data_IF_177841318962
#
_entry.id   IF_177841318962
#
_cell.length_a   1.000
_cell.length_b   1.000
_cell.length_c   1.000
_cell.angle_alpha   90.00
_cell.angle_beta   90.00
_cell.angle_gamma   90.00
#
_symmetry.space_group_name_H-M   'P 1'
#
loop_
_entity.id
_entity.type
_entity.pdbx_description
1 polymer ?
#
# COMPACT_ATOMS: atom_id res chain seq x y z
N UNK A 1 10.97 -3.16 35.62
CA UNK A 1 11.09 -3.30 36.76
C UNK A 1 9.48 -2.99 37.22
N UNK A 2 8.89 -2.01 36.10
CA UNK A 2 7.31 -1.49 36.20
C UNK A 2 6.23 -2.73 35.89
N UNK A 3 6.65 -3.73 35.32
CA UNK A 3 5.92 -4.57 35.12
C UNK A 3 5.79 -6.06 36.40
N UNK A 4 6.78 -5.96 37.20
CA UNK A 4 6.73 -6.78 38.43
C UNK A 4 5.65 -6.06 39.36
N UNK A 5 5.61 -4.83 39.16
CA UNK A 5 5.26 -3.99 40.58
C UNK A 5 3.33 -4.09 39.84
N UNK A 6 3.09 -3.81 38.98
CA UNK A 6 1.66 -3.83 38.13
C UNK A 6 1.38 -5.48 38.66
N UNK A 7 2.15 -6.11 38.08
CA UNK A 7 1.73 -7.88 38.66
C UNK A 7 1.64 -8.27 40.00
N UNK A 8 2.93 -7.33 40.65
CA UNK A 8 2.48 -7.72 42.40
C UNK A 8 0.97 -6.94 43.19
N UNK A 9 1.13 -6.12 42.59
CA UNK A 9 0.12 -5.54 43.10
C UNK A 9 -1.71 -6.06 42.70
N UNK A 10 -1.84 -6.67 41.45
CA UNK A 10 -2.81 -7.66 40.86
C UNK A 10 -2.88 -9.22 41.39
N UNK A 11 -1.51 -9.50 41.67
CA UNK A 11 -2.03 -10.59 42.39
C UNK A 11 -2.01 -10.51 44.19
N UNK A 12 -1.74 -9.33 44.76
CA UNK A 12 -2.21 -9.08 45.92
C UNK A 12 -3.74 -8.60 45.99
N UNK A 13 -4.40 -8.07 44.58
CA UNK A 13 -5.65 -7.77 44.63
C UNK A 13 -6.51 -9.08 45.08
N UNK A 14 -6.32 -10.32 43.72
CA UNK A 14 -6.44 -11.46 43.59
C UNK A 14 -6.73 -11.88 44.81
N UNK A 15 -5.31 -12.23 45.35
CA UNK A 15 -5.36 -12.93 46.52
C UNK A 15 -6.55 -12.35 47.40
N UNK A 16 -6.74 -11.29 47.84
CA UNK A 16 -7.26 -10.41 49.01
C UNK A 16 -8.95 -11.07 48.74
N UNK A 17 -9.13 -11.30 46.93
CA UNK A 17 -10.39 -11.61 46.77
C UNK A 17 -10.69 -13.08 46.88
N UNK A 18 -10.08 -14.06 46.46
CA UNK A 18 -10.05 -15.20 46.71
C UNK A 18 -10.20 -15.32 48.33
N UNK A 19 -9.19 -14.76 48.97
CA UNK A 19 -9.63 -14.54 50.20
C UNK A 19 -10.97 -14.11 51.06
N UNK A 20 -11.35 -13.10 50.59
CA UNK A 20 -12.94 -12.30 51.03
C UNK A 20 -13.64 -13.51 50.23
N UNK A 21 -13.95 -14.53 49.17
CA UNK A 21 -14.60 -15.21 48.47
C UNK A 21 -14.57 -16.31 49.84
N UNK A 22 -13.48 -16.83 49.53
CA UNK A 22 -13.43 -18.14 50.90
C UNK A 22 -14.26 -17.62 52.34
N UNK A 23 -14.30 -16.70 52.78
CA UNK A 23 -14.29 -16.40 53.95
C UNK A 23 -16.19 -16.29 53.58
N UNK A 24 -16.43 -15.57 52.93
CA UNK A 24 -17.95 -15.34 52.19
C UNK A 24 -18.91 -16.24 52.16
N UNK A 25 -18.13 -17.44 51.96
CA UNK A 25 -19.00 -19.14 51.88
C UNK A 25 -18.85 -20.10 53.40
N UNK A 26 -17.82 -18.94 53.92
CA UNK A 26 -17.95 -19.36 55.56
C UNK A 26 -18.76 -18.89 56.36
N UNK A 27 -19.59 -18.00 55.79
CA UNK A 27 -20.72 -17.50 56.48
C UNK A 27 -21.71 -17.78 55.84
N UNK A 28 -22.52 -17.93 54.75
CA UNK A 28 -23.18 -18.38 53.83
C UNK A 28 -23.14 -19.11 52.26
N UNK A 29 -24.28 -19.87 52.00
CA UNK A 29 -23.64 -20.12 50.67
C UNK A 29 -24.18 -18.98 49.91
N UNK A 30 -25.01 -18.49 49.95
CA UNK A 30 -25.60 -17.43 49.30
C UNK A 30 -24.20 -16.50 49.38
N UNK A 31 -24.13 -15.30 50.02
CA UNK A 31 -22.87 -14.33 50.09
C UNK A 31 -21.59 -14.89 49.62
N UNK A 32 -21.12 -16.34 49.43
CA UNK A 32 -20.47 -16.98 48.82
C UNK A 32 -20.48 -17.08 46.85
N UNK A 33 -21.79 -17.34 46.90
CA UNK A 33 -22.09 -17.29 45.06
C UNK A 33 -22.42 -16.01 44.87
N UNK A 34 -23.21 -15.23 45.88
CA UNK A 34 -22.94 -13.53 45.38
C UNK A 34 -21.77 -12.52 45.63
N UNK A 35 -20.81 -13.03 46.20
CA UNK A 35 -19.29 -12.39 46.31
C UNK A 35 -18.53 -12.96 44.51
N UNK A 36 -19.36 -13.74 43.84
CA UNK A 36 -18.51 -14.15 42.36
C UNK A 36 -18.87 -12.61 41.50
N UNK A 37 -20.15 -11.88 41.97
CA UNK A 37 -20.36 -11.28 41.38
C UNK A 37 -19.70 -9.34 41.90
N UNK A 38 -19.51 -8.55 41.09
CA UNK A 38 -18.95 -7.26 41.44
C UNK A 38 -19.71 -6.39 42.36
N UNK A 39 -21.08 -6.49 42.05
CA UNK A 39 -21.53 -5.31 42.59
C UNK A 39 -22.29 -6.33 44.30
N UNK A 40 -22.14 -7.23 44.19
CA UNK A 40 -22.51 -8.05 45.42
C UNK A 40 -21.31 -8.52 46.44
N UNK A 41 -20.22 -8.57 45.99
CA UNK A 41 -19.31 -7.84 46.68
C UNK A 41 -18.76 -6.81 47.90
N UNK A 42 -19.07 -5.47 47.18
CA UNK A 42 -19.32 -4.49 47.61
C UNK A 42 -20.67 -5.09 48.64
N UNK A 43 -21.41 -5.24 48.18
CA UNK A 43 -22.48 -5.31 49.46
C UNK A 43 -22.06 -5.94 50.80
N UNK A 44 -21.20 -7.03 50.57
CA UNK A 44 -21.25 -7.82 51.66
C UNK A 44 -19.95 -7.30 52.34
N UNK A 45 -19.42 -6.75 51.83
CA UNK A 45 -18.09 -5.73 52.50
C UNK A 45 -18.66 -4.76 53.89
N UNK A 46 -20.02 -4.02 53.42
CA UNK A 46 -20.29 -2.86 53.57
C UNK A 46 -21.57 -3.38 54.78
N UNK A 47 -21.80 -4.73 54.92
CA UNK A 47 -23.25 -5.32 55.71
C UNK A 47 -22.20 -6.17 56.79
N UNK A 48 -21.07 -6.66 56.21
CA UNK A 48 -20.11 -7.38 57.17
C UNK A 48 -18.83 -7.16 57.55
N UNK A 49 -18.78 -5.70 57.02
CA UNK A 49 -17.21 -4.61 57.59
C UNK A 49 -16.32 -5.50 58.61
N UNK A 50 -16.85 -5.84 59.87
CA UNK A 50 -15.84 -6.31 60.76
C UNK A 50 -15.21 -7.71 60.41
N UNK A 51 -15.62 -8.64 59.66
CA UNK A 51 -15.12 -10.02 58.91
C UNK A 51 -14.88 -10.16 57.71
N UNK A 52 -14.96 -8.69 57.34
CA UNK A 52 -13.85 -8.44 55.64
C UNK A 52 -12.75 -7.31 55.68
N UNK A 53 -12.62 -6.99 57.08
CA UNK A 53 -11.86 -5.62 56.91
C UNK A 53 -10.15 -6.60 56.78
N UNK A 54 -9.85 -7.87 57.14
CA UNK A 54 -8.51 -8.45 56.88
C UNK A 54 -8.36 -8.22 55.41
N UNK A 55 -9.38 -8.89 54.50
CA UNK A 55 -8.93 -9.30 53.21
C UNK A 55 -9.24 -7.94 52.48
N UNK A 56 -9.65 -7.02 52.64
CA UNK A 56 -10.38 -6.13 52.18
C UNK A 56 -9.16 -5.16 52.45
N UNK A 57 -7.69 -4.81 53.00
CA UNK A 57 -6.92 -3.89 53.84
C UNK A 57 -5.80 -4.90 52.89
N UNK A 58 -5.64 -6.29 52.65
CA UNK A 58 -4.44 -6.44 51.86
C UNK A 58 -5.05 -6.17 50.24
N UNK A 59 -6.64 -6.12 49.68
CA UNK A 59 -6.86 -5.95 48.48
C UNK A 59 -6.13 -3.92 48.24
N UNK A 60 -6.60 -3.24 49.01
CA UNK A 60 -6.09 -1.93 49.51
C UNK A 60 -4.63 -1.57 49.20
N UNK A 61 -3.78 -3.00 50.13
CA UNK A 61 -1.85 -2.90 50.07
C UNK A 61 -2.05 -3.17 48.68
N UNK A 62 -2.84 -3.67 47.77
CA UNK A 62 -2.05 -4.29 46.32
C UNK A 62 -2.77 -2.97 45.40
N UNK A 63 -3.44 -2.03 45.65
CA UNK A 63 -3.88 -0.93 44.95
C UNK A 63 -2.98 0.02 44.61
N UNK A 64 -2.18 0.35 45.38
CA UNK A 64 -0.73 1.14 46.09
C UNK A 64 0.26 0.65 45.21
N UNK A 65 0.50 -0.39 44.80
CA UNK A 65 1.80 -0.51 43.72
C UNK A 65 1.26 -0.55 42.40
N UNK A 66 -0.03 -1.44 42.36
CA UNK A 66 -0.96 -0.95 40.99
C UNK A 66 -1.03 0.54 40.62
N UNK A 67 -1.00 1.80 41.31
CA UNK A 67 -1.48 2.93 41.15
C UNK A 67 -0.12 3.26 40.86
N UNK A 68 1.02 2.75 41.26
CA UNK A 68 2.39 3.80 41.38
C UNK A 68 2.66 3.22 40.16
N UNK A 69 3.02 1.25 39.92
CA UNK A 69 2.98 0.84 38.34
C UNK A 69 2.43 1.60 37.34
N UNK A 70 1.07 2.03 37.20
CA UNK A 70 0.47 2.62 35.80
C UNK A 70 1.07 4.16 36.11
N UNK A 71 1.56 4.68 36.73
CA UNK A 71 1.58 5.97 36.51
C UNK A 71 3.19 6.00 36.45
N UNK A 72 4.33 5.25 37.28
CA UNK A 72 5.75 5.12 36.33
C UNK A 72 5.42 4.50 34.84
N UNK A 73 4.61 3.25 34.37
CA UNK A 73 4.20 3.17 32.94
C UNK A 73 4.03 4.41 32.06
N UNK A 74 2.99 5.70 32.72
CA UNK A 74 2.73 6.31 31.89
C UNK A 74 3.70 6.98 31.27
N UNK A 75 4.52 7.34 32.58
CA UNK A 75 6.12 8.39 32.63
C UNK A 75 7.29 7.71 31.82
N UNK A 76 7.26 6.63 31.55
CA UNK A 76 8.16 5.93 30.84
C UNK A 76 7.55 5.36 28.90
N UNK A 77 6.55 5.10 29.23
CA UNK A 77 6.20 4.27 27.66
C UNK A 77 4.55 5.00 27.85
N UNK A 78 4.10 5.93 27.30
CA UNK A 78 2.95 6.60 27.30
C UNK A 78 2.46 6.02 26.00
N UNK A 79 3.26 5.19 24.67
CA UNK A 79 2.82 4.44 23.43
C UNK A 79 2.14 2.77 24.21
N UNK A 80 2.51 2.65 25.45
CA UNK A 80 2.28 1.37 26.25
C UNK A 80 0.85 1.18 26.67
N UNK A 81 0.60 2.02 27.18
CA UNK A 81 -0.32 2.60 27.94
C UNK A 81 -1.49 2.94 27.25
N UNK A 82 -1.36 3.70 26.33
CA UNK A 82 -2.67 3.38 25.15
C UNK A 82 -3.05 2.36 24.46
N UNK A 83 -1.80 1.67 23.87
CA UNK A 83 -2.06 -0.30 23.48
C UNK A 83 -3.20 -0.60 24.59
N UNK A 84 -3.03 -0.56 25.92
CA UNK A 84 -3.83 -1.23 26.61
C UNK A 84 -5.39 -0.64 26.96
N UNK A 85 -5.30 0.51 26.85
CA UNK A 85 -6.36 1.35 27.30
C UNK A 85 -7.23 1.17 25.94
N UNK A 86 -6.55 0.99 24.72
CA UNK A 86 -7.80 0.89 23.88
C UNK A 86 -7.77 -0.53 23.05
N UNK A 87 -7.60 -1.33 23.95
CA UNK A 87 -7.91 -2.90 24.18
C UNK A 87 -7.43 -3.59 22.33
N UNK A 88 -6.45 -2.50 22.00
CA UNK A 88 -6.19 -3.01 20.79
C UNK A 88 -5.49 -4.73 20.67
N UNK A 89 -5.50 -5.10 21.84
CA UNK A 89 -5.02 -7.05 21.93
C UNK A 89 -6.35 -7.54 21.29
N UNK A 90 -7.83 -6.84 21.63
CA UNK A 90 -8.69 -7.51 21.06
C UNK A 90 -9.26 -7.25 20.27
N UNK A 91 -9.20 -6.13 19.61
CA UNK A 91 -9.09 -5.70 18.01
C UNK A 91 -8.83 -5.95 17.35
N UNK A 92 -7.37 -6.76 17.77
CA UNK A 92 -6.63 -7.60 16.98
C UNK A 92 -7.24 -8.59 16.17
N UNK A 93 -8.23 -9.25 16.81
CA UNK A 93 -8.53 -10.30 16.67
C UNK A 93 -9.69 -10.51 15.86
N UNK A 94 -10.31 -9.43 15.85
CA UNK A 94 -11.48 -8.90 15.06
C UNK A 94 -11.42 -8.02 13.47
N UNK A 95 -10.53 -7.34 13.44
CA UNK A 95 -9.64 -6.64 12.37
C UNK A 95 -8.89 -7.58 11.39
N UNK A 96 -8.70 -9.17 11.90
CA UNK A 96 -8.11 -9.77 10.85
C UNK A 96 -8.97 -10.32 9.71
N UNK A 97 -8.91 -9.48 8.79
CA UNK A 97 -9.53 -9.34 7.56
C UNK A 97 -9.14 -10.91 6.65
N UNK A 98 -9.65 -11.92 6.20
CA UNK A 98 -8.73 -12.83 5.68
C UNK A 98 -7.89 -12.16 4.57
N UNK A 99 -6.71 -12.38 4.52
CA UNK A 99 -5.88 -11.51 3.56
C UNK A 99 -6.30 -12.55 2.32
N UNK A 100 -6.39 -11.90 1.09
CA UNK A 100 -6.71 -13.00 -0.36
C UNK A 100 -5.74 -13.77 -0.22
N UNK A 101 -5.57 -15.30 -0.06
CA UNK A 101 -4.99 -16.48 -0.05
C UNK A 101 -3.85 -16.13 -1.59
N UNK A 102 -3.03 -15.63 -1.71
CA UNK A 102 -2.24 -15.96 -2.48
C UNK A 102 -1.72 -17.14 -2.58
N UNK A 103 -1.77 -18.12 -3.88
CA UNK A 103 -1.71 -19.06 -3.88
C UNK A 103 -0.19 -19.26 -4.48
N UNK A 104 0.37 -19.06 -3.27
CA UNK A 104 2.14 -18.91 -3.63
C UNK A 104 2.55 -20.80 -2.72
N UNK A 105 2.79 -21.29 -4.15
CA UNK A 105 3.55 -22.70 -3.67
C UNK A 105 5.37 -22.55 -3.64
N UNK A 106 6.48 -21.21 -3.17
CA UNK A 106 7.18 -21.28 -3.15
C UNK A 106 7.95 -22.36 -1.79
N UNK A 107 9.57 -23.01 -2.33
CA UNK A 107 9.70 -23.95 -1.69
C UNK A 107 10.81 -23.49 -1.53
N UNK A 108 11.58 -23.84 -0.50
CA UNK A 108 13.03 -23.79 -0.26
C UNK A 108 13.67 -22.89 1.22
N UNK A 109 14.50 -22.37 1.35
CA UNK A 109 15.34 -21.52 2.31
C UNK A 109 15.91 -20.50 2.37
N UNK A 110 15.71 -19.63 3.54
CA UNK A 110 15.88 -18.06 3.44
C UNK A 110 17.03 -17.64 4.56
N UNK A 111 18.25 -17.67 4.87
CA UNK A 111 19.22 -17.62 5.54
C UNK A 111 19.33 -18.40 6.23
N UNK A 112 19.12 -19.87 5.67
CA UNK A 112 19.30 -21.53 6.37
C UNK A 112 18.01 -21.79 7.34
N UNK A 113 16.66 -21.24 7.07
CA UNK A 113 15.68 -21.60 7.34
C UNK A 113 14.80 -21.62 6.41
N UNK A 114 13.98 -22.52 6.67
CA UNK A 114 12.45 -22.72 6.07
C UNK A 114 11.63 -21.18 5.44
N UNK A 115 11.66 -20.73 4.18
CA UNK A 115 10.69 -19.70 4.01
C UNK A 115 8.97 -20.12 3.62
N UNK A 116 8.54 -19.80 3.93
CA UNK A 116 7.07 -19.93 3.40
C UNK A 116 6.21 -18.31 3.25
N UNK A 117 6.68 -17.62 2.11
CA UNK A 117 5.87 -16.39 1.94
C UNK A 117 4.20 -17.11 1.86
N UNK A 118 3.86 -15.60 2.14
CA UNK A 118 1.57 -15.59 2.84
C UNK A 118 1.87 -14.00 1.78
N UNK A 119 2.82 -13.34 2.24
CA UNK A 119 2.52 -12.07 0.84
C UNK A 119 3.44 -11.60 0.21
N UNK A 120 2.92 -11.54 -1.49
CA UNK A 120 4.12 -11.60 -2.81
C UNK A 120 3.18 -10.23 -2.98
N UNK A 121 3.62 -9.28 -3.33
CA UNK A 121 3.72 -7.98 -4.31
C UNK A 121 4.63 -7.68 -5.36
N UNK A 122 4.04 -7.22 -6.73
CA UNK A 122 5.45 -6.46 -7.47
C UNK A 122 4.46 -5.12 -7.84
N UNK A 123 4.90 -4.36 -7.18
CA UNK A 123 4.63 -2.49 -6.87
C UNK A 123 6.00 -2.14 -8.01
N UNK A 124 5.33 -1.26 -9.40
CA UNK A 124 6.53 -0.68 -9.79
C UNK A 124 7.13 -1.30 -10.41
N UNK A 125 8.66 -1.39 -9.80
CA UNK A 125 9.71 -2.50 -10.01
C UNK A 125 9.98 -3.02 -8.76
N UNK A 126 9.64 -3.17 -7.58
CA UNK A 126 10.08 -3.41 -6.02
C UNK A 126 8.94 -4.66 -6.35
N UNK A 127 9.57 -6.45 -6.17
CA UNK A 127 9.39 -7.51 -6.41
C UNK A 127 9.43 -7.84 -4.51
N UNK A 128 8.61 -7.65 -3.49
CA UNK A 128 8.16 -8.14 -2.48
C UNK A 128 7.70 -9.50 -1.97
N UNK A 129 8.09 -10.12 -1.15
CA UNK A 129 7.79 -11.30 -1.02
C UNK A 129 8.14 -11.54 0.80
N UNK A 130 6.77 -11.79 1.61
CA UNK A 130 7.35 -11.49 3.08
C UNK A 130 6.33 -12.69 3.63
N UNK A 131 6.70 -13.17 5.02
CA UNK A 131 6.48 -14.03 5.52
C UNK A 131 5.84 -13.94 6.79
N UNK A 132 5.23 -13.46 7.10
CA UNK A 132 4.15 -13.35 8.10
C UNK A 132 4.32 -14.57 9.31
N UNK A 133 5.16 -14.47 10.22
CA UNK A 133 5.59 -15.47 11.49
C UNK A 133 4.51 -14.58 12.49
N UNK A 134 3.66 -15.10 13.29
CA UNK A 134 2.78 -14.54 14.49
C UNK A 134 4.03 -14.83 15.72
N UNK A 135 5.16 -15.31 15.62
CA UNK A 135 5.98 -15.78 16.82
C UNK A 135 7.16 -14.59 16.66
N UNK A 136 6.63 -13.37 15.88
CA UNK A 136 7.69 -12.02 16.15
C UNK A 136 8.94 -12.09 15.50
N UNK A 137 9.34 -12.67 14.37
CA UNK A 137 10.54 -12.52 13.54
C UNK A 137 9.46 -12.64 11.94
N UNK A 138 9.36 -11.42 11.42
CA UNK A 138 9.23 -11.37 10.11
C UNK A 138 10.53 -11.63 8.88
N UNK A 139 10.23 -11.85 8.52
CA UNK A 139 11.48 -11.98 6.99
C UNK A 139 10.37 -11.50 6.02
N UNK A 140 11.44 -11.03 5.03
CA UNK A 140 11.19 -10.57 3.85
C UNK A 140 12.45 -10.27 2.50
N UNK A 141 12.14 -10.59 1.57
CA UNK A 141 12.89 -10.41 0.02
C UNK A 141 12.11 -9.55 -0.60
N UNK A 142 13.32 -8.10 -0.87
CA UNK A 142 12.77 -7.35 -2.08
C UNK A 142 13.50 -7.76 -3.13
N UNK A 143 13.43 -7.63 -4.34
CA UNK A 143 14.09 -7.63 -5.69
C UNK A 143 13.75 -6.39 -6.02
N UNK A 144 14.72 -5.39 -6.42
CA UNK A 144 14.88 -3.99 -7.48
C UNK A 144 14.85 -4.41 -8.52
N UNK A 145 13.77 -4.32 -9.56
CA UNK A 145 13.96 -4.67 -10.75
C UNK A 145 14.65 -3.28 -11.36
N UNK A 146 15.12 -3.70 -12.30
CA UNK A 146 15.67 -2.40 -13.07
C UNK A 146 14.65 -1.64 -14.13
N UNK A 147 13.52 -1.74 -14.14
CA UNK A 147 12.61 -0.90 -14.96
C UNK A 147 11.38 -1.54 -14.00
N UNK A 148 10.28 -0.72 -14.02
CA UNK A 148 9.32 -0.75 -13.48
C UNK A 148 7.89 -1.82 -14.75
N UNK A 149 7.57 -2.79 -13.80
CA UNK A 149 6.54 -3.57 -14.90
C UNK A 149 5.01 -3.46 -14.65
N UNK A 150 4.12 -3.08 -15.59
CA UNK A 150 2.99 -3.21 -15.01
C UNK A 150 1.67 -4.72 -15.90
N UNK A 151 2.78 -5.32 -17.03
CA UNK A 151 2.72 -6.32 -17.58
C UNK A 151 3.81 -7.82 -17.54
N UNK A 152 3.79 -8.41 -18.19
CA UNK A 152 4.47 -9.79 -18.12
C UNK A 152 5.44 -9.29 -18.17
N UNK A 153 6.52 -9.84 -17.08
CA UNK A 153 7.64 -10.03 -16.68
C UNK A 153 8.87 -11.20 -16.79
N UNK A 154 9.58 -11.32 -17.11
CA UNK A 154 10.61 -12.50 -17.97
C UNK A 154 12.27 -11.85 -17.48
N UNK A 155 12.78 -12.18 -16.68
CA UNK A 155 13.84 -12.16 -16.03
C UNK A 155 14.91 -13.52 -15.76
N UNK A 156 15.65 -14.04 -16.77
CA UNK A 156 17.11 -14.54 -16.43
C UNK A 156 18.36 -14.18 -16.19
N UNK A 157 18.40 -14.31 -14.93
CA UNK A 157 20.31 -14.21 -14.70
C UNK A 157 21.12 -14.87 -14.02
N UNK A 158 21.99 -15.11 -14.64
CA UNK A 158 23.26 -16.46 -13.78
C UNK A 158 24.14 -15.28 -13.34
N UNK A 159 24.70 -16.12 -12.73
CA UNK A 159 25.60 -15.53 -11.26
C UNK A 159 26.62 -14.64 -12.31
N UNK A 160 27.05 -14.80 -13.50
CA UNK A 160 28.24 -14.39 -14.25
C UNK A 160 27.49 -12.98 -14.87
N UNK A 161 26.36 -13.10 -15.06
CA UNK A 161 25.77 -11.87 -15.83
C UNK A 161 26.44 -10.71 -15.23
N UNK A 162 26.19 -9.62 -16.44
CA UNK A 162 27.12 -8.03 -15.65
C UNK A 162 26.28 -7.14 -16.53
N UNK A 163 26.02 -5.99 -16.25
CA UNK A 163 25.45 -4.85 -16.57
C UNK A 163 24.22 -3.89 -15.25
N UNK A 164 23.10 -3.78 -15.60
CA UNK A 164 22.21 -3.36 -14.58
C UNK A 164 21.21 -4.57 -14.21
N UNK A 165 21.52 -4.94 -13.26
CA UNK A 165 20.95 -6.16 -12.60
C UNK A 165 20.06 -5.58 -11.42
N UNK A 166 19.06 -6.76 -11.12
CA UNK A 166 18.15 -6.34 -10.17
C UNK A 166 19.35 -5.99 -8.22
N UNK A 167 18.74 -5.19 -7.30
CA UNK A 167 19.03 -5.59 -6.49
C UNK A 167 17.92 -6.93 -5.24
N UNK A 168 19.00 -7.56 -5.06
CA UNK A 168 18.51 -8.62 -3.97
C UNK A 168 18.41 -7.74 -2.13
N UNK A 169 17.64 -7.59 -1.95
CA UNK A 169 18.02 -7.21 -0.32
C UNK A 169 17.29 -8.26 0.65
N UNK A 170 17.54 -8.48 1.31
CA UNK A 170 16.75 -9.81 2.29
C UNK A 170 16.85 -8.97 4.07
N UNK A 171 15.81 -8.92 3.98
CA UNK A 171 15.78 -8.09 5.75
C UNK A 171 14.63 -8.98 6.71
N UNK A 172 15.96 -9.07 8.11
CA UNK A 172 14.91 -9.80 8.91
C UNK A 172 14.44 -8.76 10.14
N UNK A 173 13.08 -8.65 10.74
CA UNK A 173 13.14 -8.06 11.37
C UNK A 173 12.47 -9.06 13.11
N UNK A 174 12.95 -9.12 13.97
CA UNK A 174 12.92 -9.72 14.92
C UNK A 174 12.16 -8.52 16.19
N UNK A 175 11.17 -9.01 17.22
CA UNK A 175 10.65 -7.67 17.87
C UNK A 175 11.53 -7.22 19.30
N UNK A 176 12.68 -8.05 19.38
CA UNK A 176 14.15 -8.02 19.99
C UNK A 176 14.79 -7.12 19.37
N UNK A 177 15.03 -6.45 17.59
CA UNK A 177 15.82 -5.68 17.63
C UNK A 177 15.49 -4.22 16.88
N UNK A 178 15.66 -3.11 17.62
CA UNK A 178 15.87 -1.79 17.13
C UNK A 178 15.58 -1.52 16.15
N UNK A 179 16.69 -2.43 14.94
CA UNK A 179 16.53 -1.76 13.38
C UNK A 179 16.28 -3.51 12.67
N UNK A 180 15.72 -3.39 11.28
CA UNK A 180 16.13 -4.95 11.09
C UNK A 180 17.36 -4.98 10.14
N UNK A 181 17.69 -6.31 10.28
CA UNK A 181 18.95 -6.81 9.80
C UNK A 181 18.85 -6.83 8.30
N UNK A 182 19.45 -6.02 7.60
CA UNK A 182 19.35 -5.81 6.05
C UNK A 182 20.60 -6.29 5.16
N UNK A 183 20.84 -6.76 4.75
CA UNK A 183 21.46 -7.64 3.47
C UNK A 183 20.99 -7.59 2.04
N UNK A 184 22.16 -6.39 1.62
CA UNK A 184 22.16 -6.49 0.00
C UNK A 184 23.05 -6.73 -1.06
N UNK A 185 22.74 -7.45 -2.26
CA UNK A 185 23.30 -8.16 -2.86
C UNK A 185 22.95 -7.79 -4.32
N UNK A 186 24.00 -7.35 -4.55
CA UNK A 186 23.89 -6.47 -6.40
C UNK A 186 24.14 -7.72 -7.35
N UNK A 187 25.32 -8.68 -6.95
CA UNK A 187 25.67 -9.59 -8.26
C UNK A 187 25.68 -11.29 -7.66
N UNK A 188 26.05 -12.51 -8.61
CA UNK A 188 26.56 -13.29 -7.93
C UNK A 188 24.92 -14.34 -8.19
N UNK A 189 24.58 -14.43 -7.93
CA UNK A 189 22.92 -15.10 -7.64
C UNK A 189 22.51 -15.27 -9.11
N UNK A 190 21.20 -16.23 -8.83
CA UNK A 190 20.69 -16.92 -10.22
C UNK A 190 19.20 -16.17 -9.80
N UNK A 191 18.61 -15.68 -10.59
CA UNK A 191 17.19 -15.21 -10.63
C UNK A 191 16.82 -15.57 -12.00
N UNK A 192 15.58 -15.97 -11.88
CA UNK A 192 14.54 -16.65 -13.04
C UNK A 192 13.21 -16.18 -12.84
N UNK A 193 12.60 -15.27 -13.27
CA UNK A 193 11.48 -14.95 -13.18
C UNK A 193 10.55 -14.73 -14.62
N UNK A 194 9.46 -15.62 -14.50
CA UNK A 194 8.62 -15.75 -15.80
C UNK A 194 6.99 -15.39 -15.28
N UNK A 195 6.42 -14.10 -15.22
CA UNK A 195 4.93 -14.07 -14.52
C UNK A 195 4.04 -13.41 -15.63
N UNK A 196 3.23 -13.84 -15.25
CA UNK A 196 2.09 -13.63 -16.62
C UNK A 196 0.76 -12.87 -16.09
N UNK A 197 0.09 -11.60 -16.10
CA UNK A 197 -0.65 -10.48 -15.75
C UNK A 197 -2.20 -11.74 -15.42
N UNK A 198 -2.65 -11.52 -14.92
CA UNK A 198 -4.10 -12.23 -14.60
C UNK A 198 -5.35 -11.30 -13.95
N UNK A 199 -6.21 -11.42 -14.47
CA UNK A 199 -7.35 -10.20 -14.17
C UNK A 199 -7.76 -10.71 -12.75
N UNK A 200 -7.71 -9.81 -11.39
CA UNK A 200 -7.87 -8.15 -11.73
C UNK A 200 -6.77 -7.82 -11.68
N UNK A 201 -5.87 -8.24 -10.55
CA UNK A 201 -4.44 -7.27 -10.16
C UNK A 201 -3.44 -8.03 -9.44
N UNK A 202 -3.47 -9.77 -10.47
CA UNK A 202 -2.40 -10.63 -9.97
C UNK A 202 -0.93 -10.82 -11.22
N UNK A 203 -0.36 -11.18 -11.03
CA UNK A 203 1.01 -11.89 -11.62
C UNK A 203 1.39 -12.87 -11.04
N UNK A 204 1.33 -14.46 -11.85
CA UNK A 204 1.08 -15.60 -11.78
C UNK A 204 2.40 -16.11 -12.29
N UNK A 205 3.02 -16.82 -11.75
CA UNK A 205 4.23 -17.80 -12.67
C UNK A 205 5.45 -18.44 -11.96
N UNK A 206 6.21 -18.64 -12.78
CA UNK A 206 7.50 -19.17 -11.89
C UNK A 206 8.75 -18.17 -10.98
N UNK A 207 9.19 -18.60 -9.92
CA UNK A 207 10.02 -17.74 -9.22
C UNK A 207 11.33 -18.48 -8.29
N UNK A 208 12.38 -18.59 -8.97
CA UNK A 208 13.62 -18.98 -8.66
C UNK A 208 14.73 -18.50 -8.41
N UNK A 209 15.27 -18.30 -7.12
CA UNK A 209 16.22 -17.55 -6.32
C UNK A 209 17.37 -18.28 -5.97
N UNK A 210 18.30 -18.38 -6.37
CA UNK A 210 19.94 -18.88 -5.44
C UNK A 210 20.77 -17.96 -5.54
N UNK A 211 20.91 -17.77 -4.07
CA UNK A 211 22.46 -16.75 -3.65
C UNK A 211 23.64 -17.77 -3.80
N UNK A 212 24.50 -17.04 -3.11
CA UNK A 212 25.75 -17.33 -3.10
C UNK A 212 25.62 -18.50 -1.45
N UNK A 213 26.57 -19.45 -1.38
CA UNK A 213 26.60 -20.59 -0.36
C UNK A 213 26.52 -19.52 0.70
N UNK A 214 26.94 -18.63 1.01
CA UNK A 214 27.13 -17.60 2.61
C UNK A 214 25.55 -17.37 2.94
N UNK A 215 25.25 -17.33 2.32
CA UNK A 215 23.36 -16.80 2.25
C UNK A 215 22.78 -17.71 2.72
N UNK A 216 22.93 -18.78 2.11
CA UNK A 216 22.01 -20.29 2.77
C UNK A 216 20.57 -19.82 2.17
N UNK A 217 20.54 -19.53 1.06
CA UNK A 217 19.44 -18.93 0.30
C UNK A 217 19.01 -19.77 -1.12
N UNK A 218 17.61 -20.50 -1.29
CA UNK A 218 17.54 -21.01 -2.71
C UNK A 218 16.09 -20.99 -2.14
N UNK A 219 15.44 -20.50 -3.22
CA UNK A 219 13.74 -20.38 -3.41
C UNK A 219 13.55 -20.82 -4.61
N UNK A 220 12.69 -21.44 -4.73
CA UNK A 220 12.09 -22.20 -6.21
C UNK A 220 10.58 -22.53 -5.99
N UNK A 221 9.89 -22.41 -6.54
CA UNK A 221 8.44 -22.50 -7.40
C UNK A 221 7.73 -21.77 -8.07
N UNK A 222 6.37 -22.02 -7.65
CA UNK A 222 4.90 -20.88 -8.51
C UNK A 222 4.86 -19.93 -6.92
N UNK A 223 4.84 -18.70 -7.55
CA UNK A 223 4.14 -17.54 -7.01
C UNK A 223 3.28 -16.92 -7.92
N UNK A 224 1.96 -15.98 -6.94
CA UNK A 224 0.81 -15.34 -7.14
C UNK A 224 1.43 -13.93 -6.57
N UNK A 225 1.21 -12.81 -7.00
CA UNK A 225 1.62 -11.31 -6.67
C UNK A 225 0.61 -10.26 -7.03
N UNK A 226 0.19 -9.88 -6.04
CA UNK A 226 -0.27 -8.48 -6.57
C UNK A 226 0.40 -7.38 -7.20
N UNK A 227 0.10 -6.80 -8.39
CA UNK A 227 0.12 -6.02 -9.59
C UNK A 227 0.11 -4.64 -8.55
N UNK A 228 -0.76 -4.45 -8.11
CA UNK A 228 -1.28 -3.32 -7.17
C UNK A 228 -1.52 -3.43 -5.93
N UNK A 229 -1.43 -2.22 -5.28
CA UNK A 229 -2.06 -2.46 -3.75
C UNK A 229 -3.59 -2.47 -3.58
N UNK A 230 -4.07 -2.29 -5.01
CA UNK A 230 -5.64 -2.96 -4.75
C UNK A 230 -6.13 -4.28 -4.52
N UNK A 231 -6.90 -4.39 -3.39
CA UNK A 231 -7.31 -6.02 -2.61
C UNK A 231 -8.49 -6.07 -3.43
N UNK A 232 -9.29 -7.23 -3.97
CA UNK A 232 -10.50 -7.68 -4.54
C UNK A 232 -11.28 -8.41 -3.28
N UNK A 233 -12.28 -8.71 -3.23
CA UNK A 233 -13.07 -9.61 -2.32
C UNK A 233 -14.04 -10.32 -3.07
N UNK A 234 -14.76 -11.23 -3.56
CA UNK A 234 -16.08 -11.57 -4.44
C UNK A 234 -16.10 -10.55 -5.78
N UNK A 235 -14.26 -10.58 -6.57
CA UNK A 235 -14.49 -9.95 -7.48
C UNK A 235 -14.86 -8.15 -7.65
N UNK A 236 -15.08 -7.92 -6.47
CA UNK A 236 -14.86 -6.09 -6.46
C UNK A 236 -13.75 -6.04 -5.57
N UNK A 237 -13.47 -4.48 -5.47
CA UNK A 237 -12.97 -4.11 -4.84
C UNK A 237 -12.54 -4.41 -3.30
N UNK A 238 -11.98 -4.23 -2.54
CA UNK A 238 -12.21 -4.16 -1.31
C UNK A 238 -11.91 -3.05 -0.56
N UNK A 239 -13.14 -2.58 -0.32
CA UNK A 239 -12.87 -0.93 -0.11
C UNK A 239 -12.98 -0.87 1.42
N UNK A 240 -12.67 -1.26 2.13
CA UNK A 240 -12.02 -1.61 3.28
C UNK A 240 -10.53 -2.11 3.44
N UNK A 241 -9.82 -2.09 2.63
CA UNK A 241 -8.31 -2.32 2.61
C UNK A 241 -7.82 -0.71 2.44
N UNK A 242 -6.93 -0.45 3.48
CA UNK A 242 -6.30 0.57 3.30
C UNK A 242 -4.96 1.09 2.47
N UNK A 243 -5.08 1.47 1.09
CA UNK A 243 -3.80 1.88 0.50
C UNK A 243 -4.22 3.17 -0.51
N UNK A 244 -3.50 3.63 -0.61
CA UNK A 244 -4.04 5.18 -1.66
C UNK A 244 -4.58 4.40 -3.12
N UNK A 245 -3.71 3.74 -3.44
CA UNK A 245 -4.83 2.92 -4.65
C UNK A 245 -6.10 2.55 -4.63
N UNK A 246 -7.00 2.63 -3.11
CA UNK A 246 -8.18 2.12 -3.07
C UNK A 246 -8.80 3.18 -2.67
N UNK A 247 -8.16 4.42 -2.68
CA UNK A 247 -8.51 6.01 -2.10
C UNK A 247 -8.89 6.64 -3.54
N UNK A 248 -7.92 6.31 -4.58
CA UNK A 248 -7.54 6.54 -5.99
C UNK A 248 -8.82 6.11 -6.50
N UNK A 249 -9.42 4.68 -6.50
CA UNK A 249 -10.12 4.00 -7.13
C UNK A 249 -11.72 4.89 -6.70
N UNK A 250 -11.68 4.93 -5.27
CA UNK A 250 -12.89 5.41 -5.09
C UNK A 250 -13.06 6.72 -5.01
N UNK A 251 -12.09 7.59 -5.08
CA UNK A 251 -11.61 8.92 -5.79
C UNK A 251 -12.08 8.93 -7.15
N UNK A 252 -11.93 8.75 -8.49
CA UNK A 252 -11.66 8.07 -9.45
C UNK A 252 -13.33 7.87 -9.60
N UNK A 253 -14.05 6.65 -9.31
CA UNK A 253 -15.59 6.65 -8.91
C UNK A 253 -16.02 7.52 -8.94
N UNK A 254 -16.54 8.36 -7.96
CA UNK A 254 -16.72 9.46 -7.30
C UNK A 254 -16.71 10.22 -8.51
N UNK A 255 -15.57 11.00 -9.17
CA UNK A 255 -15.26 12.19 -10.47
C UNK A 255 -16.24 11.72 -11.38
N UNK A 256 -16.20 10.24 -11.78
CA UNK A 256 -16.51 9.54 -12.76
C UNK A 256 -17.75 9.83 -12.97
N UNK A 257 -18.78 9.81 -11.66
CA UNK A 257 -19.98 9.82 -11.23
C UNK A 257 -20.38 11.16 -11.31
N UNK A 258 -19.97 12.02 -10.68
CA UNK A 258 -20.06 13.47 -10.92
C UNK A 258 -19.83 14.38 -11.79
N UNK A 259 -19.42 13.97 -13.05
CA UNK A 259 -19.00 14.53 -13.93
C UNK A 259 -19.84 13.47 -15.44
N UNK A 260 -20.20 12.76 -14.94
CA UNK A 260 -21.20 11.93 -15.57
C UNK A 260 -19.43 11.40 -16.76
N UNK A 261 -18.83 11.06 -16.91
CA UNK A 261 -17.73 10.74 -17.89
C UNK A 261 -16.94 9.50 -16.84
N UNK A 262 -16.35 8.38 -18.45
CA UNK A 262 -15.55 7.34 -17.43
C UNK A 262 -14.01 8.23 -17.65
N UNK A 263 -14.06 9.39 -18.48
CA UNK A 263 -12.73 10.18 -18.71
C UNK A 263 -11.86 11.07 -17.63
N UNK A 264 -11.56 10.11 -17.15
CA UNK A 264 -11.07 10.44 -15.70
C UNK A 264 -10.07 10.07 -15.17
N UNK A 265 -8.98 11.05 -15.35
CA UNK A 265 -7.64 10.27 -14.73
C UNK A 265 -6.74 11.24 -13.60
N UNK A 266 -6.42 10.70 -12.67
CA UNK A 266 -6.06 11.19 -11.35
C UNK A 266 -3.96 11.38 -12.24
N UNK A 267 -3.81 12.17 -11.82
CA UNK A 267 -2.63 12.62 -11.60
C UNK A 267 -1.48 13.05 -10.48
N UNK A 268 -2.53 13.51 -9.70
CA UNK A 268 -1.81 13.62 -8.31
C UNK A 268 -2.63 13.38 -7.34
N UNK A 269 -2.34 12.58 -6.40
CA UNK A 269 -2.72 12.97 -4.98
C UNK A 269 -1.87 13.22 -3.60
N UNK A 270 -2.34 13.72 -2.83
CA UNK A 270 -1.52 14.07 -1.64
C UNK A 270 -1.18 13.13 -1.07
N UNK A 271 0.11 13.06 -0.16
CA UNK A 271 0.54 11.43 0.77
C UNK A 271 -0.21 11.57 1.64
N UNK A 272 -0.72 10.41 2.17
CA UNK A 272 -2.01 10.37 3.43
C UNK A 272 -1.44 9.46 4.27
N UNK A 273 -1.15 9.63 5.45
CA UNK A 273 -0.97 8.59 6.99
C UNK A 273 -2.26 7.86 7.12
N UNK A 274 -1.94 6.80 6.53
CA UNK A 274 -3.26 5.19 6.77
C UNK A 274 -2.19 4.17 7.90
N UNK A 275 -3.31 3.50 8.53
CA UNK A 275 -4.65 3.67 8.88
C UNK A 275 -5.36 5.23 8.96
N UNK A 276 -6.42 5.23 8.85
CA UNK A 276 -7.23 6.67 8.96
C UNK A 276 -8.65 6.53 9.10
N UNK A 277 -9.74 7.41 9.54
CA UNK A 277 -11.07 7.33 9.60
C UNK A 277 -11.35 8.16 8.70
N UNK A 278 -10.96 9.39 8.77
CA UNK A 278 -11.42 10.37 7.50
C UNK A 278 -9.89 10.97 7.87
N UNK A 279 -9.77 11.27 5.96
CA UNK A 279 -8.80 11.83 5.33
C UNK A 279 -9.64 13.09 4.74
N UNK A 280 -8.81 14.31 4.36
CA UNK A 280 -8.89 15.34 3.69
C UNK A 280 -7.82 15.21 2.63
N UNK A 281 -7.90 15.39 0.82
CA UNK A 281 -6.99 15.02 0.06
C UNK A 281 -7.02 15.87 -1.05
N UNK A 282 -6.32 16.54 -1.45
CA UNK A 282 -5.71 17.19 -2.50
C UNK A 282 -5.39 16.10 -3.85
N UNK A 283 -6.96 16.02 -4.89
CA UNK A 283 -6.63 15.55 -6.11
C UNK A 283 -6.39 16.65 -7.10
N UNK A 284 -5.60 16.21 -7.54
CA UNK A 284 -5.60 16.85 -9.11
C UNK A 284 -5.58 15.58 -10.41
N UNK A 285 -6.22 16.24 -11.05
CA UNK A 285 -7.11 15.22 -12.03
C UNK A 285 -7.70 15.69 -13.73
N UNK A 286 -7.94 15.05 -14.55
CA UNK A 286 -8.05 15.43 -15.76
C UNK A 286 -9.88 14.91 -15.81
N UNK A 287 -10.86 15.68 -16.17
CA UNK A 287 -12.14 15.62 -16.84
C UNK A 287 -12.48 15.69 -18.12
N UNK A 288 -12.37 15.33 -19.11
CA UNK A 288 -12.27 15.13 -20.19
C UNK A 288 -11.28 16.13 -20.90
N UNK A 289 -10.17 15.54 -20.34
CA UNK A 289 -8.84 15.98 -20.84
C UNK A 289 -8.29 17.89 -20.33
N UNK A 290 -9.36 18.16 -19.18
CA UNK A 290 -9.05 19.61 -18.73
C UNK A 290 -8.55 19.09 -17.37
N UNK A 291 -7.27 19.41 -16.83
CA UNK A 291 -7.03 19.92 -15.57
C UNK A 291 -7.86 20.07 -14.58
N UNK A 292 -8.47 20.10 -13.72
CA UNK A 292 -8.96 20.13 -12.06
C UNK A 292 -7.94 19.80 -11.28
N UNK A 293 -8.71 20.27 -10.08
CA UNK A 293 -8.12 20.52 -8.57
C UNK A 293 -9.40 20.51 -7.98
N UNK A 294 -9.28 19.54 -6.51
CA UNK A 294 -10.32 18.93 -5.80
C UNK A 294 -9.71 18.81 -4.50
N UNK A 295 -10.46 19.38 -3.59
CA UNK A 295 -10.34 19.12 -2.23
C UNK A 295 -11.63 17.90 -1.85
N UNK A 296 -11.32 16.57 -1.23
CA UNK A 296 -11.96 16.02 -1.27
C UNK A 296 -11.55 14.87 0.27
N UNK A 297 -13.52 15.27 0.68
CA UNK A 297 -13.11 14.36 2.49
C UNK A 297 -13.70 13.42 2.07
N UNK A 298 -12.82 11.93 2.69
CA UNK A 298 -13.26 10.53 2.58
C UNK A 298 -13.13 10.35 4.15
N UNK A 299 -14.26 9.20 4.52
CA UNK A 299 -14.54 8.84 5.18
C UNK A 299 -14.56 7.51 5.14
N UNK A 300 -13.82 6.52 6.34
CA UNK A 300 -14.10 4.82 6.19
C UNK A 300 -15.32 4.60 7.33
N UNK A 301 -16.15 3.93 6.75
CA UNK A 301 -17.56 3.26 7.28
C UNK A 301 -17.28 1.59 7.63
N UNK A 302 -17.20 1.51 8.82
CA UNK A 302 -17.80 -0.20 8.95
C UNK A 302 -17.95 -1.26 8.12
N UNK A 303 -18.95 -0.39 7.26
CA UNK A 303 -19.85 -1.21 6.34
C UNK A 303 -19.88 -1.50 5.17
N UNK A 304 -19.27 -0.07 4.81
CA UNK A 304 -18.61 0.34 3.60
C UNK A 304 -17.51 0.42 3.28
N UNK A 305 -16.50 0.51 4.10
CA UNK A 305 -15.01 0.55 3.57
C UNK A 305 -14.96 2.11 3.82
N UNK A 306 -14.22 2.63 2.34
CA UNK A 306 -14.03 4.01 2.34
C UNK A 306 -14.73 4.73 1.05
N UNK A 307 -15.16 5.59 1.77
CA UNK A 307 -16.45 6.38 0.50
C UNK A 307 -16.32 7.66 0.94
N UNK A 308 -16.29 8.79 -0.57
CA UNK A 308 -16.08 10.03 -0.18
C UNK A 308 -17.59 10.70 0.49
N UNK A 309 -17.15 11.65 1.58
CA UNK A 309 -18.18 12.02 2.20
C UNK A 309 -19.36 12.95 1.75
N UNK A 310 -20.30 12.86 2.02
CA UNK A 310 -21.64 13.78 1.40
C UNK A 310 -21.66 13.17 -0.25
N UNK A 311 -21.37 12.35 -0.66
CA UNK A 311 -21.60 11.62 -2.08
C UNK A 311 -23.00 10.98 -2.45
N UNK A 312 -23.77 12.30 -3.40
CA UNK A 312 -25.46 11.56 -3.89
C UNK A 312 -25.10 11.75 -5.07
N UNK A 313 -24.31 11.07 -6.23
CA UNK A 313 -23.85 10.96 -7.48
C UNK A 313 -24.61 9.74 -7.75
N UNK A 314 -25.72 9.56 -8.92
CA UNK A 314 -26.02 8.30 -8.99
C UNK A 314 -24.71 7.11 -9.88
N UNK A 315 -24.84 5.77 -9.89
CA UNK A 315 -24.25 5.28 -10.82
C UNK A 315 -24.14 5.61 -11.81
N UNK A 316 -22.80 5.93 -12.89
CA UNK A 316 -22.79 5.95 -14.08
C UNK A 316 -23.77 4.52 -14.65
N UNK A 317 -24.49 5.09 -16.36
CA UNK A 317 -25.12 4.21 -16.41
C UNK A 317 -24.23 3.18 -17.57
N UNK A 318 -24.73 1.86 -16.96
CA UNK A 318 -23.58 0.65 -17.82
C UNK A 318 -23.83 1.55 -18.80
N UNK A 319 -22.19 1.56 -19.66
CA UNK A 319 -22.72 1.66 -21.08
C UNK A 319 -23.06 0.31 -21.81
N UNK A 320 -24.23 0.42 -22.26
CA UNK A 320 -24.92 -0.60 -23.25
C UNK A 320 -24.33 -1.10 -24.20
N UNK A 321 -24.11 -2.28 -24.23
CA UNK A 321 -23.60 -3.48 -24.93
C UNK A 321 -25.34 -3.69 -25.39
N UNK A 322 -25.36 -2.67 -26.47
CA UNK A 322 -26.02 -2.77 -27.50
C UNK A 322 -25.71 -4.08 -28.22
N UNK A 323 -26.65 -4.87 -28.20
CA UNK A 323 -26.98 -6.14 -29.05
C UNK A 323 -26.85 -6.00 -30.63
N UNK A 324 -25.58 -6.34 -31.18
CA UNK A 324 -25.50 -6.33 -32.53
C UNK A 324 -26.63 -6.42 -33.36
N UNK A 325 -27.52 -4.84 -33.71
CA UNK A 325 -28.36 -5.06 -34.69
C UNK A 325 -27.87 -5.11 -36.08
N UNK A 326 -28.13 -6.06 -36.61
CA UNK A 326 -27.72 -6.25 -37.99
C UNK A 326 -27.83 -5.32 -38.95
N UNK A 327 -27.24 -4.47 -39.59
CA UNK A 327 -28.02 -3.33 -40.58
C UNK A 327 -27.24 -3.30 -41.80
N UNK A 328 -27.28 -3.72 -42.60
CA UNK A 328 -25.93 -3.72 -43.15
C UNK A 328 -25.30 -2.48 -44.11
N UNK A 329 -23.77 -2.66 -44.26
CA UNK A 329 -22.69 -2.14 -44.12
C UNK A 329 -23.15 -1.04 -45.98
N UNK A 330 -23.22 0.11 -45.38
CA UNK A 330 -23.64 1.33 -46.67
C UNK A 330 -22.19 2.10 -46.11
N UNK A 331 -20.98 2.32 -46.63
CA UNK A 331 -19.80 3.03 -46.57
C UNK A 331 -20.75 4.66 -46.56
N UNK A 332 -20.96 5.45 -45.33
CA UNK A 332 -20.45 6.71 -45.53
C UNK A 332 -19.55 7.28 -45.28
N UNK A 333 -19.05 8.18 -46.25
CA UNK A 333 -17.68 9.04 -46.38
C UNK A 333 -17.74 10.01 -45.35
N UNK A 334 -17.15 10.01 -44.26
CA UNK A 334 -16.68 10.78 -43.33
C UNK A 334 -16.31 12.29 -44.28
N UNK A 335 -17.11 13.48 -43.74
CA UNK A 335 -16.77 14.30 -44.39
C UNK A 335 -15.25 14.55 -43.89
N UNK A 336 -14.19 15.34 -45.13
CA UNK A 336 -12.50 15.40 -44.85
C UNK A 336 -13.03 16.35 -43.71
N UNK A 337 -12.40 16.25 -42.65
CA UNK A 337 -11.80 17.10 -41.91
C UNK A 337 -10.49 17.85 -42.53
N UNK A 338 -10.32 18.67 -43.11
CA UNK A 338 -8.81 19.57 -43.54
C UNK A 338 -7.59 19.10 -42.49
N UNK A 339 -7.43 18.53 -43.10
CA UNK A 339 -5.60 18.20 -41.97
C UNK A 339 -5.12 19.62 -42.13
N UNK A 340 -5.63 20.95 -41.32
CA UNK A 340 -4.77 21.96 -41.20
C UNK A 340 -3.36 21.59 -41.19
N UNK A 341 -2.70 21.93 -42.00
CA UNK A 341 -0.74 21.52 -42.45
C UNK A 341 -0.57 22.59 -40.76
N UNK A 342 0.36 21.80 -40.02
CA UNK A 342 0.83 22.02 -38.87
C UNK A 342 2.37 22.79 -38.79
N UNK A 343 3.11 22.74 -39.81
CA UNK A 343 3.56 22.85 -40.31
C UNK A 343 3.96 24.93 -40.23
N UNK A 344 2.67 25.27 -40.74
CA UNK A 344 2.42 26.36 -41.07
C UNK A 344 2.19 27.02 -39.71
N UNK A 345 3.03 28.56 -39.42
CA UNK A 345 3.14 28.98 -38.11
C UNK A 345 4.27 28.29 -37.08
N UNK A 346 4.46 26.99 -37.11
CA UNK A 346 5.01 26.47 -36.01
C UNK A 346 6.78 27.52 -35.48
N UNK A 347 6.34 27.39 -34.37
CA UNK A 347 7.99 28.56 -33.55
C UNK A 347 8.09 27.68 -32.47
N UNK A 348 9.30 27.91 -31.74
CA UNK A 348 9.82 27.37 -30.30
C UNK A 348 8.61 28.51 -29.53
N UNK A 349 8.20 29.46 -29.60
CA UNK A 349 7.08 30.15 -28.75
C UNK A 349 5.84 29.68 -28.64
N UNK A 350 5.52 29.18 -30.30
CA UNK A 350 4.20 28.42 -29.72
C UNK A 350 4.29 26.96 -29.25
N UNK A 351 5.10 26.23 -29.62
CA UNK A 351 5.26 24.97 -28.97
C UNK A 351 5.37 25.12 -27.79
N UNK A 352 6.26 26.26 -27.06
CA UNK A 352 5.95 26.46 -25.33
C UNK A 352 4.52 26.80 -24.70
N UNK A 353 3.98 27.74 -25.75
CA UNK A 353 2.30 28.35 -25.26
C UNK A 353 1.50 27.13 -25.23
N UNK A 354 1.37 26.00 -26.29
CA UNK A 354 0.75 25.00 -26.48
C UNK A 354 1.32 23.85 -26.92
N UNK A 355 2.03 23.01 -25.91
CA UNK A 355 3.14 22.11 -26.52
C UNK A 355 1.94 20.75 -25.99
N UNK A 356 0.81 20.74 -25.87
CA UNK A 356 -0.04 19.20 -25.94
C UNK A 356 -0.61 19.15 -27.21
N UNK A 357 -0.33 20.40 -28.44
CA UNK A 357 -1.20 20.14 -29.79
C UNK A 357 0.15 19.64 -30.88
N UNK A 358 1.19 19.61 -29.69
CA UNK A 358 2.62 19.28 -30.85
C UNK A 358 3.04 18.30 -30.29
N UNK A 359 2.36 17.18 -28.96
CA UNK A 359 2.54 15.78 -28.62
C UNK A 359 2.66 14.87 -29.87
N UNK A 360 3.72 13.67 -29.70
CA UNK A 360 3.66 12.47 -30.33
C UNK A 360 4.29 13.22 -32.18
N UNK A 361 4.29 14.05 -32.65
CA UNK A 361 4.71 14.98 -33.67
C UNK A 361 6.31 14.92 -33.51
N UNK A 362 6.66 14.39 -34.54
CA UNK A 362 8.13 14.67 -35.29
C UNK A 362 8.97 16.26 -35.26
N UNK A 363 9.95 16.57 -34.68
CA UNK A 363 10.64 17.62 -35.01
C UNK A 363 12.16 17.49 -34.84
N UNK A 364 13.01 18.20 -35.61
CA UNK A 364 14.48 18.33 -35.62
C UNK A 364 14.83 19.64 -34.88
N UNK A 365 15.42 19.98 -34.30
CA UNK A 365 15.99 20.77 -33.01
C UNK A 365 17.57 20.70 -33.43
N UNK A 366 17.79 21.86 -33.90
CA UNK A 366 19.52 22.34 -33.86
C UNK A 366 19.82 23.25 -32.94
N UNK A 367 20.94 23.11 -31.87
CA UNK A 367 21.14 24.08 -30.79
C UNK A 367 22.37 25.06 -31.23
N UNK A 368 22.77 25.89 -30.33
CA UNK A 368 23.33 26.91 -30.42
C UNK A 368 25.21 26.45 -30.56
N UNK A 369 25.07 24.86 -29.55
CA UNK A 369 26.70 24.50 -29.62
C UNK A 369 26.95 23.60 -31.46
N UNK A 370 25.50 23.78 -32.53
CA UNK A 370 25.93 23.43 -33.48
C UNK A 370 25.27 21.78 -33.73
N UNK A 371 25.07 20.63 -32.38
CA UNK A 371 24.15 19.64 -32.16
C UNK A 371 22.80 19.72 -32.48
N UNK A 372 22.39 18.47 -33.61
CA UNK A 372 20.98 18.66 -33.80
C UNK A 372 20.52 16.92 -33.43
N UNK A 373 19.26 17.42 -33.03
CA UNK A 373 18.48 16.15 -31.97
C UNK A 373 17.02 15.98 -33.06
N UNK A 374 16.80 15.00 -33.63
CA UNK A 374 15.46 14.59 -34.10
C UNK A 374 14.79 13.85 -33.25
N UNK A 375 13.66 13.82 -32.92
CA UNK A 375 12.72 12.79 -31.96
C UNK A 375 11.33 12.96 -32.22
N UNK A 376 10.91 12.35 -31.61
CA UNK A 376 9.27 12.82 -31.64
C UNK A 376 8.98 13.71 -29.80
N UNK A 377 8.32 14.42 -30.06
CA UNK A 377 8.24 15.30 -28.64
C UNK A 377 7.38 15.13 -28.27
N UNK A 378 7.39 15.13 -26.56
CA UNK A 378 6.70 14.27 -25.69
C UNK A 378 6.09 15.28 -24.98
N UNK A 379 6.98 16.26 -24.62
CA UNK A 379 6.31 17.46 -23.84
C UNK A 379 7.18 18.37 -23.54
N UNK A 380 7.12 19.16 -22.08
CA UNK A 380 8.23 20.19 -21.65
C UNK A 380 8.06 19.77 -20.19
N UNK A 381 9.25 19.62 -19.36
CA UNK A 381 9.18 19.03 -18.38
C UNK A 381 8.76 20.05 -17.34
N UNK A 382 8.84 19.92 -15.58
CA UNK A 382 8.83 21.00 -14.76
C UNK A 382 9.47 21.99 -14.40
N UNK A 383 10.48 21.77 -15.39
CA UNK A 383 11.92 23.04 -15.30
C UNK A 383 11.89 23.50 -16.45
N UNK A 384 10.16 23.41 -17.67
CA UNK A 384 11.05 24.38 -18.22
C UNK A 384 11.83 23.48 -20.47
N UNK A 385 12.26 22.28 -20.01
CA UNK A 385 13.16 21.10 -21.04
C UNK A 385 12.21 21.29 -21.86
N UNK A 386 12.98 21.23 -22.77
CA UNK A 386 11.82 20.12 -24.28
C UNK A 386 12.15 19.10 -23.96
N UNK A 387 11.31 18.03 -23.87
CA UNK A 387 11.55 16.78 -23.78
C UNK A 387 11.58 15.82 -25.53
N UNK A 388 12.34 15.53 -26.37
CA UNK A 388 12.29 14.78 -27.45
C UNK A 388 12.88 12.95 -27.24
N UNK A 389 11.86 12.33 -27.73
CA UNK A 389 12.37 11.22 -27.65
C UNK A 389 12.57 10.19 -29.40
N UNK A 390 14.23 9.78 -29.95
CA UNK A 390 14.36 9.23 -30.69
C UNK A 390 14.50 7.78 -30.47
N UNK A 391 13.62 6.73 -31.09
CA UNK A 391 13.55 5.32 -31.34
C UNK A 391 15.20 5.08 -31.71
N UNK A 392 16.06 4.45 -31.08
CA UNK A 392 17.37 3.99 -31.87
C UNK A 392 16.75 2.51 -32.55
N UNK A 393 17.51 2.33 -33.75
CA UNK A 393 17.46 1.03 -34.09
C UNK A 393 17.67 -0.59 -33.26
N UNK A 394 17.25 -1.20 -33.14
CA UNK A 394 16.83 -1.76 -31.91
C UNK A 394 16.30 -1.78 -30.69
N UNK A 395 15.08 -1.48 -30.38
CA UNK A 395 14.19 -1.32 -29.72
C UNK A 395 14.42 -0.62 -28.10
N UNK A 396 15.65 0.69 -28.76
CA UNK A 396 15.73 1.51 -27.50
C UNK A 396 15.26 2.43 -27.81
N UNK A 397 15.16 3.34 -26.77
CA UNK A 397 14.68 4.68 -27.13
C UNK A 397 15.46 6.16 -25.95
N UNK A 398 16.41 6.50 -26.78
CA UNK A 398 16.86 8.14 -26.01
C UNK A 398 16.08 9.18 -25.87
N UNK A 399 15.76 9.74 -24.71
CA UNK A 399 15.29 10.94 -24.56
C UNK A 399 16.01 11.87 -24.12
N UNK A 400 16.20 12.90 -25.04
CA UNK A 400 16.97 14.01 -25.02
C UNK A 400 16.29 15.53 -24.31
N UNK A 401 16.83 16.09 -23.14
CA UNK A 401 16.11 16.90 -22.30
C UNK A 401 16.80 18.18 -23.07
N UNK A 402 16.40 19.21 -23.51
CA UNK A 402 17.17 20.30 -24.44
C UNK A 402 16.33 21.92 -23.21
N UNK A 403 17.42 22.75 -23.47
CA UNK A 403 16.97 23.84 -22.40
C UNK A 403 15.96 24.46 -24.17
N UNK A 404 15.37 25.44 -24.24
CA UNK A 404 14.86 26.16 -24.94
C UNK A 404 15.85 27.16 -24.97
N UNK A 405 16.72 28.12 -24.18
CA UNK A 405 17.73 28.70 -24.50
C UNK A 405 18.80 28.19 -25.07
N UNK A 406 19.12 26.94 -25.52
CA UNK A 406 20.37 26.50 -26.41
C UNK A 406 19.85 25.89 -27.48
N UNK A 407 18.20 26.25 -28.00
CA UNK A 407 17.92 25.78 -29.28
C UNK A 407 18.00 27.09 -30.04
N UNK A 408 19.20 26.76 -31.58
CA UNK A 408 18.86 27.42 -32.56
C UNK A 408 18.19 27.62 -33.52
N UNK A 409 17.74 26.66 -33.96
CA UNK A 409 16.24 26.47 -34.65
C UNK A 409 15.24 25.10 -34.40
N UNK A 410 14.01 25.34 -34.62
CA UNK A 410 13.39 23.93 -34.05
C UNK A 410 12.29 24.10 -35.32
N UNK A 411 12.15 22.83 -36.17
CA UNK A 411 11.32 22.27 -37.73
C UNK A 411 10.40 21.15 -37.20
N UNK A 412 9.16 21.38 -37.54
CA UNK A 412 8.44 20.26 -37.43
C UNK A 412 8.23 19.40 -39.03
N UNK A 413 8.44 18.00 -38.52
CA UNK A 413 8.79 16.88 -39.51
C UNK A 413 7.86 16.82 -40.36
N UNK A 414 6.18 15.93 -39.03
CA UNK A 414 5.10 15.46 -39.92
C UNK A 414 3.87 17.00 -40.15
N UNK A 415 3.27 16.66 -41.05
CA UNK A 415 2.22 17.66 -41.59
C UNK A 415 1.25 18.28 -40.44
#
# INVERSE_FOLDING_TARGET
>A
MDELLILGGLLLIIGGLTWLIRRAFSVSLFWGLGSLLPPMTLVFVLFKWQKSSSPVTLMAFGFIPLVVGFAMLANHDSERLETILQLSWLNSEVNREPAPELRIQLRGELNGHPFIPQEGELIGSVLTLRERNVASMQQEIRIHLPSASSGPVHINILPEDQGRLPLIEISRSASNLTQPENQHLARGYTLHLDLEPQAPNLLIGSFHLVLPRQFRTSLSGRVELFASRLRYRNGKVNLHFDSEETLAYVIRDYLARRFVTDAVQLYGLSRVSLPSRHLEIDVAAFINDKAHHFLVNMGKDELRGWQVEGDRFPALPAASEDPAGTAGVKPHSSPALESVDKRRGFSLQRLQLSPAEFQQLRMRIVTVQGGAAEGVFVGIDGDGYLVIQRRLGGGGSASYKLSPQSIQSIELLDP
#
